data_IF_990330821091
#
_entry.id   IF_990330821091
#
_cell.length_a   1.000
_cell.length_b   1.000
_cell.length_c   1.000
_cell.angle_alpha   90.00
_cell.angle_beta   90.00
_cell.angle_gamma   90.00
#
_symmetry.space_group_name_H-M   'P 1'
#
loop_
_entity.id
_entity.type
_entity.pdbx_description
1 polymer ?
#
# COMPACT_ATOMS: atom_id res chain seq x y z
N UNK A 1 -9.56 2.74 -26.44
CA UNK A 1 -8.21 4.15 -25.88
C UNK A 1 -6.94 3.84 -25.89
N UNK A 2 -6.32 4.67 -26.52
CA UNK A 2 -4.55 4.27 -26.90
C UNK A 2 -4.09 5.35 -25.40
N UNK A 3 -4.33 4.05 -24.61
CA UNK A 3 -3.54 4.57 -23.08
C UNK A 3 -1.94 4.99 -23.33
N UNK A 4 -0.78 5.63 -22.69
CA UNK A 4 0.29 5.73 -22.78
C UNK A 4 0.84 4.63 -21.65
N UNK A 5 2.08 3.87 -21.93
CA UNK A 5 2.44 2.75 -21.48
C UNK A 5 3.05 3.83 -19.94
N UNK A 6 2.91 3.49 -18.92
CA UNK A 6 3.89 4.01 -17.71
C UNK A 6 5.33 3.46 -17.76
N UNK A 7 6.15 3.99 -16.91
CA UNK A 7 7.24 3.94 -16.45
C UNK A 7 7.32 3.60 -15.09
N UNK A 8 6.75 4.12 -14.73
CA UNK A 8 6.26 4.00 -13.47
C UNK A 8 4.67 3.71 -12.73
N UNK A 9 4.12 2.85 -12.02
CA UNK A 9 2.25 2.62 -11.50
C UNK A 9 3.04 2.36 -10.31
N UNK A 10 2.26 3.27 -9.45
CA UNK A 10 2.38 3.52 -7.86
C UNK A 10 0.05 3.30 -7.72
N UNK A 11 0.00 2.17 -7.19
CA UNK A 11 -1.38 2.05 -6.95
C UNK A 11 -1.57 1.63 -5.39
N UNK A 12 -2.71 2.22 -4.60
CA UNK A 12 -3.13 2.11 -3.39
C UNK A 12 -4.16 0.97 -3.92
N UNK A 13 -4.00 0.09 -3.95
CA UNK A 13 -5.46 -1.27 -3.75
C UNK A 13 -6.23 -1.25 -2.70
N UNK A 14 -7.13 -1.84 -3.15
CA UNK A 14 -8.52 -1.67 -1.96
C UNK A 14 -7.99 -2.85 -0.88
N UNK A 15 -7.84 -2.66 0.30
CA UNK A 15 -7.37 -3.98 1.22
C UNK A 15 -8.16 -5.07 1.43
N UNK A 16 -9.31 -5.13 1.38
CA UNK A 16 -10.33 -6.12 1.44
C UNK A 16 -10.57 -6.19 2.82
N UNK A 17 -10.50 -4.91 3.81
CA UNK A 17 -11.12 -4.81 5.49
C UNK A 17 -12.59 -5.02 5.63
N UNK A 18 -13.08 -4.72 4.96
CA UNK A 18 -14.81 -4.58 5.01
C UNK A 18 -15.42 -3.84 6.30
N UNK A 19 -15.39 -4.30 7.02
CA UNK A 19 -16.28 -3.66 8.00
C UNK A 19 -14.85 -3.56 9.19
N UNK A 20 -13.69 -4.01 9.27
CA UNK A 20 -12.24 -4.16 9.93
C UNK A 20 -11.82 -2.63 9.48
N UNK A 21 -12.30 -2.16 8.39
CA UNK A 21 -11.53 -0.56 7.75
C UNK A 21 -11.40 0.59 9.18
N UNK A 22 -12.32 0.80 9.60
CA UNK A 22 -11.68 1.55 11.04
C UNK A 22 -12.00 0.57 11.97
N UNK A 23 -11.03 -0.55 11.78
CA UNK A 23 -10.34 -1.33 13.32
C UNK A 23 -10.81 -1.02 14.36
N UNK A 24 -12.09 -0.62 14.88
CA UNK A 24 -12.77 -0.44 16.45
C UNK A 24 -13.33 -1.87 16.26
N UNK A 25 -12.85 -2.27 17.36
CA UNK A 25 -13.71 -3.90 18.49
C UNK A 25 -14.45 -2.41 19.26
N UNK A 26 -15.60 -2.69 19.72
CA UNK A 26 -16.51 -2.33 20.67
C UNK A 26 -16.09 -2.57 21.94
N UNK A 27 -15.98 -3.89 21.70
CA UNK A 27 -15.51 -4.37 22.98
C UNK A 27 -14.10 -4.00 23.99
N UNK A 28 -13.02 -3.81 22.89
CA UNK A 28 -12.10 -2.98 22.96
C UNK A 28 -11.71 -1.53 23.65
N UNK A 29 -12.70 -0.71 23.43
CA UNK A 29 -13.23 0.48 23.92
C UNK A 29 -14.05 0.68 24.66
N UNK A 30 -15.34 -0.56 24.72
CA UNK A 30 -15.49 -0.47 26.08
C UNK A 30 -14.73 -0.33 27.66
N UNK A 31 -14.23 -1.61 27.37
CA UNK A 31 -13.44 -2.62 28.45
C UNK A 31 -12.03 -1.34 28.32
N UNK A 32 -11.68 -1.32 27.53
CA UNK A 32 -10.08 -0.75 27.32
C UNK A 32 -9.88 0.59 28.18
N UNK A 33 -9.09 1.27 27.62
CA UNK A 33 -8.10 2.72 27.86
C UNK A 33 -8.64 3.67 27.69
N UNK A 34 -9.93 3.63 26.01
CA UNK A 34 -10.72 5.02 26.03
C UNK A 34 -12.05 4.75 25.87
N UNK A 35 -12.43 5.02 27.29
CA UNK A 35 -13.89 5.32 27.81
C UNK A 35 -14.72 6.35 27.22
N UNK A 36 -14.26 6.94 25.86
CA UNK A 36 -15.45 7.99 25.69
C UNK A 36 -16.14 7.31 24.68
N UNK A 37 -15.68 6.19 24.00
CA UNK A 37 -16.40 5.20 23.08
C UNK A 37 -15.73 5.25 21.41
N UNK A 38 -16.14 4.28 20.94
CA UNK A 38 -16.15 4.15 18.87
C UNK A 38 -16.38 5.33 18.38
N UNK A 39 -15.45 5.87 17.18
CA UNK A 39 -15.76 6.33 16.41
C UNK A 39 -17.14 6.01 15.90
N UNK A 40 -18.51 6.92 15.02
CA UNK A 40 -19.30 6.30 14.63
C UNK A 40 -19.53 5.45 13.27
N UNK A 41 -17.90 6.34 12.85
CA UNK A 41 -17.62 4.97 11.76
C UNK A 41 -16.92 3.29 11.70
N UNK A 42 -16.89 3.16 12.77
CA UNK A 42 -16.95 1.87 13.44
C UNK A 42 -17.79 1.05 13.38
N UNK A 43 -16.93 -0.07 12.56
CA UNK A 43 -17.97 -1.29 11.67
C UNK A 43 -18.43 -1.29 10.45
N UNK A 44 -17.88 0.22 10.28
CA UNK A 44 -18.29 0.85 8.61
C UNK A 44 -17.26 0.08 7.23
N UNK A 45 -17.64 -0.10 6.35
CA UNK A 45 -16.84 -0.09 5.46
C UNK A 45 -16.18 1.25 4.44
N UNK A 46 -15.04 1.42 4.40
CA UNK A 46 -14.96 2.79 3.32
C UNK A 46 -15.67 2.67 2.05
N UNK A 47 -15.46 1.79 1.38
CA UNK A 47 -15.73 1.35 0.06
C UNK A 47 -16.59 -0.03 -0.51
N UNK A 48 -17.31 0.13 -1.21
CA UNK A 48 -18.97 -1.05 -1.34
C UNK A 48 -17.93 -2.28 -1.91
N UNK A 49 -16.96 -1.51 -2.48
CA UNK A 49 -15.71 -2.43 -3.69
C UNK A 49 -14.41 -2.87 -2.58
N UNK A 50 -14.52 -2.55 -1.17
CA UNK A 50 -13.37 -2.94 -0.75
C UNK A 50 -13.27 -4.74 -0.44
N UNK A 51 -14.76 -5.41 -0.33
CA UNK A 51 -14.46 -6.65 -0.02
C UNK A 51 -14.36 -7.53 -1.40
N UNK A 52 -14.52 -6.89 -2.78
CA UNK A 52 -14.23 -7.25 -4.24
C UNK A 52 -13.11 -7.04 -5.08
N UNK A 53 -12.20 -6.63 -4.25
CA UNK A 53 -10.69 -6.97 -5.35
C UNK A 53 -10.42 -7.74 -5.51
N UNK A 54 -9.72 -7.97 -7.27
CA UNK A 54 -9.33 -9.11 -7.24
C UNK A 54 -7.87 -8.61 -7.93
N UNK A 55 -7.02 -9.33 -7.34
CA UNK A 55 -5.10 -9.39 -7.43
C UNK A 55 -5.14 -9.53 -8.66
N UNK A 56 -5.59 -11.16 -9.25
CA UNK A 56 -5.25 -11.21 -10.69
C UNK A 56 -5.56 -10.25 -12.23
N UNK A 57 -6.85 -9.59 -11.59
CA UNK A 57 -7.79 -8.63 -12.63
C UNK A 57 -6.71 -7.34 -12.42
N UNK A 58 -6.32 -7.28 -11.41
CA UNK A 58 -5.44 -5.59 -10.81
C UNK A 58 -3.85 -6.32 -12.04
N UNK A 59 -3.09 -7.06 -11.32
CA UNK A 59 -1.98 -7.42 -11.63
C UNK A 59 -1.89 -7.53 -13.47
N UNK A 60 -3.38 -8.12 -13.83
CA UNK A 60 -3.56 -8.30 -15.18
C UNK A 60 -3.63 -7.18 -16.20
N UNK A 61 -4.39 -5.72 -15.68
CA UNK A 61 -4.33 -4.39 -16.39
C UNK A 61 -3.02 -3.78 -16.49
N UNK A 62 -2.42 -3.64 -14.42
CA UNK A 62 -1.45 -2.53 -14.31
C UNK A 62 0.30 -3.41 -15.23
N UNK A 63 0.49 -5.24 -15.02
CA UNK A 63 1.55 -5.25 -16.16
C UNK A 63 1.60 -4.52 -17.47
N UNK A 64 -0.31 -4.73 -18.37
CA UNK A 64 -0.03 -4.16 -19.69
C UNK A 64 0.45 -2.84 -19.59
N UNK A 65 0.03 -1.81 -18.51
CA UNK A 65 0.04 -0.45 -18.67
C UNK A 65 1.62 -0.05 -18.61
N UNK A 66 2.74 -1.10 -17.74
CA UNK A 66 3.66 -0.61 -18.06
C UNK A 66 4.82 -1.14 -19.12
N UNK A 67 5.53 0.08 -19.73
CA UNK A 67 6.57 -0.14 -20.95
C UNK A 67 7.25 -1.50 -20.97
N UNK A 68 7.46 -1.76 -22.13
CA UNK A 68 8.82 -3.20 -22.29
C UNK A 68 9.68 -2.97 -21.12
N UNK A 69 10.22 -3.19 -21.20
CA UNK A 69 11.83 -3.21 -20.69
C UNK A 69 12.95 -3.08 -21.70
N UNK A 70 13.58 -2.37 -21.48
CA UNK A 70 14.83 -1.70 -22.38
C UNK A 70 15.70 -2.64 -22.42
N UNK A 71 16.58 -2.37 -23.46
CA UNK A 71 18.25 -3.32 -23.62
C UNK A 71 18.41 -3.05 -22.64
N UNK A 72 19.09 -1.71 -21.62
CA UNK A 72 19.54 -1.26 -20.78
C UNK A 72 19.07 -1.91 -19.56
N UNK A 73 20.11 -2.23 -18.49
CA UNK A 73 19.67 -2.48 -16.85
C UNK A 73 19.29 -0.71 -16.35
N UNK A 74 19.11 -0.72 -15.20
CA UNK A 74 18.78 0.75 -14.51
C UNK A 74 17.75 1.57 -14.70
N UNK A 75 16.83 1.06 -16.32
CA UNK A 75 16.03 2.08 -16.76
C UNK A 75 14.43 1.06 -17.09
N UNK A 76 14.70 -0.09 -16.69
CA UNK A 76 13.34 -0.84 -16.58
C UNK A 76 12.03 -0.29 -15.66
N UNK A 77 11.05 -0.19 -16.24
CA UNK A 77 9.91 0.24 -15.43
C UNK A 77 9.51 -0.88 -14.61
N UNK A 78 8.97 0.37 -13.34
CA UNK A 78 8.04 -0.79 -11.83
C UNK A 78 7.13 -0.42 -11.36
N UNK A 79 6.52 -1.02 -10.77
CA UNK A 79 5.54 -0.66 -9.95
C UNK A 79 5.10 -0.80 -8.48
N UNK A 80 4.70 0.08 -8.22
CA UNK A 80 4.75 0.08 -6.26
C UNK A 80 3.63 0.22 -5.98
N UNK A 81 2.96 -1.14 -5.36
CA UNK A 81 1.84 -1.49 -4.89
C UNK A 81 1.20 -1.24 -3.49
N UNK A 82 0.73 -0.16 -2.47
CA UNK A 82 0.20 -0.40 -1.35
C UNK A 82 -0.74 -1.32 -1.49
N UNK A 83 -0.61 -2.28 -0.02
CA UNK A 83 -1.38 -3.36 0.19
C UNK A 83 -1.50 -3.70 1.74
N UNK A 84 -2.96 -4.41 2.08
CA UNK A 84 -2.47 -5.39 3.56
C UNK A 84 -1.48 -5.94 3.35
N UNK A 85 -0.74 -6.49 4.64
CA UNK A 85 -0.20 -7.55 5.00
C UNK A 85 -0.33 -9.10 4.23
N UNK A 86 -1.85 -9.25 4.54
CA UNK A 86 -2.08 -10.43 4.01
C UNK A 86 -2.60 -10.94 2.27
N UNK A 87 -2.19 -9.49 1.91
CA UNK A 87 -2.39 -9.22 0.38
C UNK A 87 -1.17 -9.63 -0.59
N UNK A 88 -0.01 -9.20 0.55
CA UNK A 88 1.18 -9.37 -0.23
C UNK A 88 2.15 -10.84 -0.89
N UNK A 89 1.23 -11.78 -0.36
CA UNK A 89 1.48 -13.08 -0.95
C UNK A 89 1.15 -13.33 -2.29
N UNK A 90 -0.47 -13.07 -2.07
CA UNK A 90 -1.42 -13.24 -3.51
C UNK A 90 -0.26 -11.79 -4.74
N UNK A 91 -0.30 -11.03 -4.02
CA UNK A 91 0.34 -9.79 -5.32
C UNK A 91 1.30 -10.47 -5.68
N UNK A 92 2.34 -11.15 -4.53
CA UNK A 92 3.93 -12.20 -5.47
C UNK A 92 3.35 -12.69 -6.16
N UNK A 93 2.95 -13.72 -5.67
CA UNK A 93 2.22 -15.18 -6.78
C UNK A 93 2.25 -14.70 -8.40
N UNK A 94 0.81 -13.59 -8.01
CA UNK A 94 0.06 -13.14 -9.26
C UNK A 94 1.37 -12.46 -10.02
N UNK A 95 2.12 -11.94 -9.55
CA UNK A 95 3.05 -10.97 -10.14
C UNK A 95 4.05 -11.76 -11.10
N UNK A 96 4.64 -12.94 -10.44
CA UNK A 96 5.16 -13.92 -11.37
C UNK A 96 4.55 -14.35 -12.23
N UNK A 97 3.03 -14.78 -12.53
CA UNK A 97 2.59 -15.06 -13.84
C UNK A 97 2.64 -14.08 -14.98
N UNK A 98 2.66 -12.90 -14.46
CA UNK A 98 2.84 -11.69 -15.13
C UNK A 98 4.57 -11.00 -15.64
N UNK A 99 5.43 -11.58 -15.31
CA UNK A 99 6.90 -11.81 -15.76
C UNK A 99 7.76 -10.52 -14.60
N UNK A 100 7.03 -10.84 -13.02
CA UNK A 100 7.95 -9.68 -12.21
C UNK A 100 8.85 -10.82 -11.35
N UNK A 101 9.98 -10.55 -11.70
CA UNK A 101 10.81 -11.91 -11.10
C UNK A 101 11.18 -11.09 -9.88
N UNK A 102 11.66 -10.13 -9.72
CA UNK A 102 12.14 -9.24 -8.40
C UNK A 102 10.47 -8.57 -7.38
N UNK A 103 10.96 -8.36 -6.57
CA UNK A 103 10.46 -7.53 -5.79
C UNK A 103 11.11 -6.76 -4.27
N UNK A 104 10.48 -5.81 -4.49
CA UNK A 104 11.00 -5.37 -2.91
C UNK A 104 10.18 -5.33 -1.81
N UNK A 105 10.13 -5.38 -0.46
CA UNK A 105 9.16 -4.85 0.58
C UNK A 105 9.48 -3.65 1.07
N UNK A 106 8.70 -2.98 1.19
CA UNK A 106 8.46 -1.52 1.62
C UNK A 106 7.59 -1.53 2.95
N UNK A 107 8.25 -1.33 3.96
CA UNK A 107 7.06 -0.82 5.10
C UNK A 107 7.38 0.23 5.56
N UNK A 108 6.29 1.16 5.50
CA UNK A 108 6.19 2.48 6.13
C UNK A 108 5.19 2.35 7.65
N UNK A 109 6.14 3.07 8.07
CA UNK A 109 6.23 3.22 10.35
C UNK A 109 5.16 4.10 10.28
N UNK A 110 3.68 4.58 10.65
CA UNK A 110 3.22 5.68 10.91
C UNK A 110 3.15 6.04 12.29
N UNK A 111 2.98 7.29 12.77
CA UNK A 111 3.59 8.24 14.06
C UNK A 111 2.60 7.59 14.99
N UNK A 112 1.29 7.45 14.55
CA UNK A 112 0.25 6.78 15.25
C UNK A 112 -0.15 5.65 15.21
N UNK A 113 -1.22 4.94 15.76
CA UNK A 113 -1.69 3.40 15.21
C UNK A 113 -3.06 3.59 15.08
N UNK A 114 -3.50 3.95 13.96
CA UNK A 114 -4.96 3.71 13.23
C UNK A 114 -5.95 2.71 13.84
N UNK A 115 -5.13 1.24 13.58
CA UNK A 115 -5.58 0.09 13.46
C UNK A 115 -5.49 -1.14 14.89
N UNK A 116 -6.18 -1.55 15.27
CA UNK A 116 -6.29 -2.39 15.99
C UNK A 116 -6.33 -4.02 15.54
N UNK A 117 -4.91 -4.39 15.94
CA UNK A 117 -4.66 -6.04 15.02
C UNK A 117 -5.78 -6.86 16.03
N UNK A 118 -5.06 -6.82 17.26
CA UNK A 118 -5.90 -7.81 18.18
C UNK A 118 -6.12 -7.19 19.58
N UNK A 119 -7.48 -7.04 19.66
CA UNK A 119 -7.78 -6.24 20.79
C UNK A 119 -7.61 -6.57 22.12
N UNK A 120 -8.05 -7.94 22.59
CA UNK A 120 -7.83 -8.61 23.83
C UNK A 120 -6.40 -8.98 24.12
N UNK A 121 -5.59 -8.86 23.44
CA UNK A 121 -4.13 -8.63 23.76
C UNK A 121 -3.19 -7.08 23.44
N UNK A 122 -4.45 -6.14 23.06
CA UNK A 122 -3.92 -4.72 23.06
C UNK A 122 -2.89 -4.07 21.88
N UNK A 123 -2.58 -5.12 21.25
CA UNK A 123 -1.99 -4.82 19.89
C UNK A 123 -2.71 -4.39 18.52
N UNK A 124 -1.76 -3.32 18.33
CA UNK A 124 -2.15 -2.06 17.31
C UNK A 124 -1.44 -2.23 16.70
N UNK A 125 -1.40 -1.81 14.91
CA UNK A 125 -0.72 -1.93 13.89
C UNK A 125 -0.50 -0.10 13.87
N UNK A 126 0.76 0.11 13.71
CA UNK A 126 1.23 1.24 13.00
C UNK A 126 2.31 1.25 11.65
N UNK A 127 2.11 0.22 10.71
CA UNK A 127 2.83 0.12 9.86
C UNK A 127 1.74 -0.36 8.62
N UNK A 128 1.75 0.51 7.43
CA UNK A 128 1.59 0.19 6.05
C UNK A 128 2.84 -0.37 5.42
N UNK A 129 1.86 -1.44 4.73
CA UNK A 129 3.06 -1.99 3.14
C UNK A 129 3.26 -1.91 2.08
N UNK A 130 3.86 -1.92 1.73
CA UNK A 130 4.24 -1.81 0.26
C UNK A 130 4.93 -2.92 -0.71
N UNK A 131 4.96 -2.98 -2.17
CA UNK A 131 5.50 -3.88 -2.50
C UNK A 131 6.09 -3.10 -4.30
N UNK A 132 7.41 -3.45 -4.18
CA UNK A 132 8.21 -2.65 -5.66
C UNK A 132 7.92 -3.90 -6.40
N UNK A 133 7.33 -4.03 -7.41
CA UNK A 133 7.37 -4.98 -8.49
C UNK A 133 8.62 -5.00 -9.62
N UNK A 134 9.52 -5.22 -10.14
CA UNK A 134 10.29 -5.05 -11.01
C UNK A 134 10.42 -6.97 -11.99
N UNK A 135 10.73 -6.44 -13.63
CA UNK A 135 11.19 -7.89 -13.99
C UNK A 135 12.30 -7.92 -13.93
N UNK A 136 12.58 -8.69 -15.05
CA UNK A 136 14.44 -8.89 -14.89
C UNK A 136 15.29 -8.14 -14.83
N UNK A 137 15.06 -6.99 -15.56
CA UNK A 137 16.53 -5.80 -15.15
C UNK A 137 15.94 -4.61 -14.44
N UNK A 138 16.90 -3.90 -13.68
CA UNK A 138 16.46 -3.13 -12.17
C UNK A 138 15.76 -1.91 -13.00
N UNK A 139 15.13 -1.66 -12.39
CA UNK A 139 14.28 -0.16 -12.34
C UNK A 139 14.92 0.95 -12.23
N UNK A 140 15.18 1.90 -12.84
CA UNK A 140 15.87 3.56 -12.61
C UNK A 140 15.34 3.60 -11.00
N UNK A 141 16.50 3.84 -9.84
CA UNK A 141 16.08 4.62 -8.85
C UNK A 141 17.22 5.88 -8.72
N UNK A 142 16.33 7.30 -8.09
CA UNK A 142 17.11 8.07 -8.02
C UNK A 142 17.53 8.49 -6.49
N UNK A 143 18.05 7.75 -6.10
CA UNK A 143 18.72 7.81 -4.65
C UNK A 143 20.29 8.49 -4.44
N UNK A 144 20.64 9.06 -5.52
CA UNK A 144 22.13 9.75 -5.49
C UNK A 144 23.56 8.63 -5.03
N UNK A 145 22.81 7.03 -5.53
CA UNK A 145 23.79 6.22 -4.66
C UNK A 145 23.84 6.28 -3.34
N UNK A 146 22.86 6.64 -2.45
CA UNK A 146 22.91 6.35 -1.03
C UNK A 146 21.98 4.97 -0.71
N UNK A 147 22.20 4.29 0.02
CA UNK A 147 21.26 3.78 0.72
C UNK A 147 20.52 3.98 1.34
N UNK A 148 19.09 3.23 0.94
CA UNK A 148 17.43 4.04 1.12
C UNK A 148 16.90 2.51 1.88
N UNK A 149 16.48 2.64 3.27
CA UNK A 149 16.20 1.74 3.93
C UNK A 149 14.84 1.60 3.59
N UNK A 150 14.46 -0.06 3.58
CA UNK A 150 13.05 0.11 3.11
C UNK A 150 11.62 -0.24 4.56
N UNK A 151 12.42 0.33 5.78
CA UNK A 151 11.38 1.05 6.61
C UNK A 151 11.72 2.87 6.20
N UNK A 152 10.75 3.15 6.34
CA UNK A 152 10.58 4.38 5.61
C UNK A 152 9.22 5.25 7.09
N UNK A 153 9.71 6.03 7.60
CA UNK A 153 8.68 7.14 8.55
C UNK A 153 7.49 7.47 7.00
N UNK A 154 6.39 7.37 7.62
CA UNK A 154 5.02 7.84 7.21
C UNK A 154 5.58 9.42 7.39
N UNK A 155 5.56 10.20 6.59
CA UNK A 155 5.67 11.93 6.85
C UNK A 155 4.15 12.38 6.91
N UNK A 156 4.35 13.50 8.00
CA UNK A 156 3.19 14.69 8.16
C UNK A 156 3.41 15.46 6.60
N UNK A 157 1.79 15.40 6.70
CA UNK A 157 1.50 16.66 5.57
C UNK A 157 0.08 17.20 5.62
N UNK A 158 0.80 18.33 6.94
CA UNK A 158 0.23 19.61 7.49
C UNK A 158 -0.57 20.50 5.83
N UNK A 159 0.09 20.50 5.14
CA UNK A 159 -0.28 21.04 4.19
C UNK A 159 -1.44 21.03 2.81
N UNK A 160 -1.32 19.75 2.69
CA UNK A 160 -2.68 19.20 1.60
C UNK A 160 -3.58 19.31 2.34
N UNK A 161 -5.06 19.30 1.97
CA UNK A 161 -6.05 19.41 2.79
C UNK A 161 -6.10 17.99 2.65
N UNK A 162 -6.89 17.17 3.74
CA UNK A 162 -7.52 15.51 3.65
C UNK A 162 -8.50 15.26 3.24
N UNK A 163 -8.62 15.36 2.13
CA UNK A 163 -9.81 15.24 1.34
C UNK A 163 -10.72 13.59 1.69
N UNK A 164 -9.55 12.71 2.16
CA UNK A 164 -9.98 11.29 2.20
C UNK A 164 -9.33 10.25 3.00
N UNK A 165 -10.23 9.52 4.35
CA UNK A 165 -9.59 9.16 5.30
C UNK A 165 -8.24 8.24 5.22
N UNK A 166 -7.96 7.81 4.13
CA UNK A 166 -6.95 6.76 4.06
C UNK A 166 -6.12 7.48 3.30
N UNK A 167 -5.86 8.78 2.51
CA UNK A 167 -4.82 9.46 1.76
C UNK A 167 -4.06 9.24 1.83
N UNK A 168 -2.86 9.30 1.23
CA UNK A 168 -1.48 9.06 1.19
C UNK A 168 -1.15 10.26 1.53
N UNK A 169 0.34 10.82 2.23
CA UNK A 169 0.71 12.25 2.48
C UNK A 169 1.83 12.42 0.57
N UNK A 170 1.41 13.91 0.20
CA UNK A 170 2.16 13.79 -0.85
C UNK A 170 3.30 13.41 -0.99
N UNK A 171 4.13 14.11 0.32
CA UNK A 171 5.49 14.02 0.46
C UNK A 171 6.46 12.64 0.51
N UNK A 172 5.24 11.70 1.05
CA UNK A 172 5.47 9.85 0.97
C UNK A 172 5.63 9.79 -0.91
N UNK A 173 4.75 9.86 -1.53
CA UNK A 173 4.39 9.64 -2.66
C UNK A 173 5.74 10.36 -3.90
N UNK A 174 5.81 11.71 -3.38
CA UNK A 174 7.01 12.38 -4.34
C UNK A 174 8.37 11.62 -3.75
N UNK A 175 8.59 11.18 -2.81
CA UNK A 175 9.98 10.25 -2.25
C UNK A 175 9.93 9.13 -3.03
N UNK A 176 8.72 8.17 -3.27
CA UNK A 176 8.45 7.30 -4.25
C UNK A 176 8.67 7.34 -5.63
N UNK A 177 8.61 8.32 -6.50
CA UNK A 177 8.98 9.10 -7.81
C UNK A 177 10.28 9.74 -8.09
#
# INVERSE_FOLDING_TARGET
YNIPKAQLIIADIPYNLGANAYGSNPKWYIDGDNKKGESALAGKQFFDTDLNFKVPEFMHFASRMLRKEPKETGQAPAMIVFCAFDQQWALIEEAKKHGFSGYINLVFRKPTSPQVLKANMRIVGNAEYGLVFYRKKLPKFNNRRQMVMNIMDWPRDPNTPKVHPTQKPIPLLERLI
#
